data_IF_029601180053
#
_entry.id   IF_029601180053
#
_cell.length_a   1.000
_cell.length_b   1.000
_cell.length_c   1.000
_cell.angle_alpha   90.00
_cell.angle_beta   90.00
_cell.angle_gamma   90.00
#
_symmetry.space_group_name_H-M   'P 1'
#
loop_
_entity.id
_entity.type
_entity.pdbx_description
1 polymer ?
#
# COMPACT_ATOMS: atom_id res chain seq x y z
N UNK A 1 18.63 11.69 0.88
CA UNK A 1 17.64 13.24 0.11
C UNK A 1 15.91 11.84 0.49
N UNK A 2 14.82 13.05 -0.04
CA UNK A 2 13.51 12.99 0.66
C UNK A 2 12.91 11.54 -0.41
N UNK A 3 12.99 11.65 -1.61
CA UNK A 3 13.13 10.90 -2.90
C UNK A 3 13.05 9.20 -2.06
N UNK A 4 14.49 9.09 -1.65
CA UNK A 4 14.87 7.97 -1.11
C UNK A 4 13.86 7.07 -0.07
N UNK A 5 13.48 7.96 0.85
CA UNK A 5 12.66 7.65 1.78
C UNK A 5 11.58 7.37 0.86
N UNK A 6 11.28 7.95 0.49
CA UNK A 6 9.67 7.98 -0.47
C UNK A 6 10.01 6.19 -1.14
N UNK A 7 10.63 6.51 -1.56
CA UNK A 7 11.03 4.76 -2.34
C UNK A 7 10.93 3.79 -1.61
N UNK A 8 11.78 3.95 -0.66
CA UNK A 8 11.81 2.97 1.00
C UNK A 8 10.16 2.35 1.64
N UNK A 9 9.76 3.48 1.48
CA UNK A 9 8.12 3.60 2.26
C UNK A 9 7.22 2.66 1.28
N UNK A 10 7.60 3.05 -0.19
CA UNK A 10 7.02 2.19 -0.92
C UNK A 10 7.52 0.31 -0.94
N UNK A 11 8.86 0.15 -1.14
CA UNK A 11 9.09 -0.80 -1.13
C UNK A 11 8.62 -1.91 0.50
N UNK A 12 8.28 -1.19 1.39
CA UNK A 12 7.37 -1.30 2.47
C UNK A 12 6.18 -1.68 2.42
N UNK A 13 5.37 -0.64 1.47
CA UNK A 13 4.21 -1.14 1.46
C UNK A 13 3.97 -2.54 0.59
N UNK A 14 4.76 -2.43 -0.65
CA UNK A 14 4.89 -3.95 -1.28
C UNK A 14 5.10 -5.01 -0.89
N UNK A 15 5.99 -4.92 0.45
CA UNK A 15 6.55 -6.04 1.05
C UNK A 15 5.22 -6.34 2.28
N UNK A 16 4.51 -5.57 2.25
CA UNK A 16 3.01 -6.00 3.14
C UNK A 16 2.05 -6.29 2.40
N UNK A 17 1.59 -5.62 1.18
CA UNK A 17 0.37 -6.00 0.31
C UNK A 17 0.33 -7.31 -0.17
N UNK A 18 1.86 -7.85 -0.67
CA UNK A 18 2.32 -9.27 -1.21
C UNK A 18 1.81 -9.96 -0.09
N UNK A 19 2.68 -9.60 1.50
CA UNK A 19 2.48 -10.68 2.17
C UNK A 19 0.41 -10.86 2.99
N UNK A 20 0.10 -9.77 3.29
CA UNK A 20 -1.18 -9.54 2.97
C UNK A 20 -2.22 -10.10 2.32
N UNK A 21 -1.95 -10.03 0.78
CA UNK A 21 -3.06 -11.07 -0.19
C UNK A 21 -2.81 -12.11 0.19
N UNK A 22 -1.29 -12.89 0.45
CA UNK A 22 -1.22 -14.40 0.16
C UNK A 22 -2.05 -15.11 2.12
N UNK A 23 -1.91 -14.13 2.82
CA UNK A 23 -2.34 -14.49 4.42
C UNK A 23 -4.01 -14.13 4.04
N UNK A 24 -4.83 -13.24 2.83
CA UNK A 24 -6.24 -13.28 2.81
C UNK A 24 -6.58 -14.75 2.21
N UNK A 25 -5.70 -14.78 1.30
CA UNK A 25 -6.17 -16.44 0.88
C UNK A 25 -6.31 -17.57 1.56
N UNK A 26 -5.01 -17.25 2.43
CA UNK A 26 -4.97 -18.41 3.50
C UNK A 26 -6.20 -18.62 4.96
N UNK A 27 -6.24 -17.50 5.02
CA UNK A 27 -7.66 -17.22 5.88
C UNK A 27 -8.89 -17.94 5.78
N UNK A 28 -9.14 -17.19 4.67
CA UNK A 28 -10.31 -17.53 3.90
C UNK A 28 -10.46 -19.17 3.07
N UNK A 29 -9.79 -19.70 2.96
CA UNK A 29 -9.45 -21.27 3.02
C UNK A 29 -9.43 -22.37 4.23
N UNK A 30 -9.29 -21.51 5.56
CA UNK A 30 -9.21 -22.10 7.06
C UNK A 30 -10.79 -21.59 7.27
N UNK A 31 -11.20 -20.53 6.93
CA UNK A 31 -12.33 -20.14 7.35
C UNK A 31 -12.70 -19.36 8.42
N UNK A 32 -11.18 -18.94 8.57
CA UNK A 32 -10.99 -17.84 9.81
C UNK A 32 -11.58 -15.95 9.29
N UNK A 33 -13.08 -15.94 9.41
CA UNK A 33 -13.50 -14.70 8.63
C UNK A 33 -12.99 -13.67 9.47
N UNK A 34 -12.71 -13.87 10.74
CA UNK A 34 -12.62 -12.44 11.33
C UNK A 34 -10.97 -12.00 11.33
N UNK A 35 -9.79 -13.08 10.76
CA UNK A 35 -8.74 -11.92 9.99
C UNK A 35 -8.78 -11.76 9.21
N UNK A 36 -9.37 -12.56 8.21
CA UNK A 36 -9.52 -12.24 6.66
C UNK A 36 -10.17 -10.89 6.43
N UNK A 37 -11.50 -10.62 7.08
CA UNK A 37 -12.03 -9.27 7.16
C UNK A 37 -10.75 -8.58 7.78
N UNK A 38 -10.52 -8.34 8.91
CA UNK A 38 -9.46 -7.37 9.13
C UNK A 38 -8.34 -7.32 8.06
N UNK A 39 -8.20 -7.94 7.26
CA UNK A 39 -6.80 -8.15 6.49
C UNK A 39 -7.08 -7.63 5.02
N UNK A 40 -8.38 -7.46 5.13
CA UNK A 40 -9.11 -6.93 3.92
C UNK A 40 -9.10 -5.81 3.81
N UNK A 41 -9.82 -5.44 5.16
CA UNK A 41 -10.99 -3.96 5.13
C UNK A 41 -9.40 -3.17 5.99
N UNK A 42 -9.14 -3.14 6.43
CA UNK A 42 -8.30 -2.40 7.48
C UNK A 42 -6.48 -2.68 6.88
N UNK A 43 -6.09 -3.57 6.86
CA UNK A 43 -4.56 -3.45 6.08
C UNK A 43 -4.51 -3.37 5.12
N UNK A 44 -5.04 -3.96 4.14
CA UNK A 44 -4.84 -4.14 2.55
C UNK A 44 -5.00 -2.99 1.57
N UNK A 45 -6.47 -2.46 2.24
CA UNK A 45 -7.14 -0.97 1.38
C UNK A 45 -6.17 0.14 1.89
N UNK A 46 -6.06 0.09 3.28
CA UNK A 46 -5.39 1.39 4.08
C UNK A 46 -3.95 1.02 3.22
N UNK A 47 -3.01 0.00 3.49
CA UNK A 47 -1.83 0.22 2.37
C UNK A 47 -1.84 0.73 0.81
N UNK A 48 -3.11 0.18 0.23
CA UNK A 48 -3.05 0.66 -1.01
C UNK A 48 -3.54 2.25 -1.01
N UNK A 49 -4.39 2.87 -0.81
CA UNK A 49 -4.81 3.96 -0.48
C UNK A 49 -3.34 5.16 -0.09
N UNK A 50 -2.49 4.47 1.04
CA UNK A 50 -1.07 5.12 1.17
C UNK A 50 -0.18 5.09 0.03
N UNK A 51 0.03 3.74 -0.73
CA UNK A 51 0.88 3.47 -1.90
C UNK A 51 -0.12 4.68 -3.18
N UNK A 52 -1.32 4.76 -3.20
CA UNK A 52 -1.85 6.13 -4.08
C UNK A 52 -1.47 7.45 -3.68
N UNK A 53 -1.13 7.94 -2.67
CA UNK A 53 -0.99 8.75 -2.28
C UNK A 53 0.69 9.49 -1.99
N UNK A 54 1.06 8.75 -1.70
CA UNK A 54 2.63 8.93 -1.46
C UNK A 54 3.63 8.59 -2.90
N UNK A 55 3.21 7.85 -3.41
CA UNK A 55 3.89 7.49 -5.00
C UNK A 55 3.71 8.65 -5.95
N UNK A 56 2.37 9.61 -5.76
CA UNK A 56 1.98 10.82 -6.13
C UNK A 56 3.66 11.69 -6.14
N UNK A 57 3.75 12.33 -5.29
CA UNK A 57 4.93 12.61 -4.38
C UNK A 57 6.54 12.59 -5.17
N UNK A 58 6.19 11.50 -5.60
CA UNK A 58 7.73 11.05 -6.86
C UNK A 58 7.47 11.36 -7.87
N UNK A 59 6.48 11.98 -8.49
CA UNK A 59 6.00 12.21 -10.12
C UNK A 59 6.51 13.92 -10.09
N UNK A 60 7.59 14.08 -11.03
CA UNK A 60 8.00 15.38 -11.69
C UNK A 60 6.66 15.90 -12.47
N UNK A 61 6.40 17.01 -11.77
CA UNK A 61 5.33 17.63 -12.80
C UNK A 61 5.54 19.06 -12.27
N UNK A 62 5.31 20.17 -13.37
CA UNK A 62 5.31 21.90 -13.05
C UNK A 62 4.38 21.84 -12.10
N UNK A 63 4.54 22.70 -10.60
CA UNK A 63 3.82 23.16 -9.79
C UNK A 63 3.06 24.21 -9.82
N UNK A 64 3.26 25.07 -11.08
CA UNK A 64 2.89 25.95 -11.26
C UNK A 64 2.69 26.09 -13.00
N UNK A 65 1.85 26.28 -13.42
CA UNK A 65 1.54 26.62 -14.86
C UNK A 65 2.65 27.85 -15.29
N UNK A 66 3.38 27.29 -16.43
CA UNK A 66 4.20 28.53 -17.10
C UNK A 66 3.31 29.70 -17.59
N UNK A 67 3.67 30.62 -17.03
CA UNK A 67 2.51 32.42 -17.61
C UNK A 67 3.03 32.64 -18.78
#
# INVERSE_FOLDING_TARGET
>A
EVPAMIHRLLDAHETVITKVRAAIKKTDKNEDWGSNDLLMSDVLRRNELQVWFVSAHLVDEPLVGDA
#
